data_IF_037403179634
#
_entry.id   IF_037403179634
#
_cell.length_a   1.000
_cell.length_b   1.000
_cell.length_c   1.000
_cell.angle_alpha   90.00
_cell.angle_beta   90.00
_cell.angle_gamma   90.00
#
_symmetry.space_group_name_H-M   'P 1'
#
loop_
_entity.id
_entity.type
_entity.pdbx_description
1 polymer ?
#
# COMPACT_ATOMS: atom_id res chain seq x y z
N UNK A 1 -29.62 -9.15 15.75
CA UNK A 1 -28.40 -8.07 15.45
C UNK A 1 -29.39 -6.69 15.15
N UNK A 2 -30.46 -6.41 14.90
CA UNK A 2 -31.24 -5.11 15.08
C UNK A 2 -31.01 -4.17 16.38
N UNK A 3 -31.65 -5.29 17.48
CA UNK A 3 -31.61 -4.29 18.86
C UNK A 3 -30.55 -4.11 19.25
N UNK A 4 -29.16 -4.32 18.64
CA UNK A 4 -27.53 -3.71 19.25
C UNK A 4 -27.45 -2.41 19.03
N UNK A 5 -27.79 -2.36 17.69
CA UNK A 5 -27.34 -1.46 16.80
C UNK A 5 -27.88 -0.13 17.00
N UNK A 6 -29.58 -0.42 17.02
CA UNK A 6 -30.23 0.94 17.32
C UNK A 6 -29.62 1.41 18.72
N UNK A 7 -29.45 0.42 19.90
CA UNK A 7 -29.31 1.25 20.96
C UNK A 7 -27.46 1.91 21.00
N UNK A 8 -26.93 1.95 19.44
CA UNK A 8 -25.66 2.54 19.58
C UNK A 8 -26.28 3.97 19.59
N UNK A 9 -26.34 3.83 18.03
CA UNK A 9 -26.98 5.28 17.57
C UNK A 9 -27.62 6.13 18.19
N UNK A 10 -28.84 5.55 19.14
CA UNK A 10 -29.34 6.43 20.11
C UNK A 10 -28.33 7.25 20.98
N UNK A 11 -27.82 6.48 21.40
CA UNK A 11 -25.93 6.67 22.25
C UNK A 11 -25.39 7.60 21.97
N UNK A 12 -25.08 7.60 20.32
CA UNK A 12 -24.54 8.94 20.06
C UNK A 12 -25.47 10.11 19.84
N UNK A 13 -26.74 10.45 19.25
CA UNK A 13 -27.53 11.05 19.20
C UNK A 13 -27.72 11.58 20.83
N UNK A 14 -28.33 11.47 21.46
CA UNK A 14 -27.94 11.59 23.10
C UNK A 14 -26.83 12.39 23.24
N UNK A 15 -25.25 11.80 22.78
CA UNK A 15 -24.02 12.12 23.21
C UNK A 15 -23.62 13.58 22.83
N UNK A 16 -24.42 13.38 21.11
CA UNK A 16 -23.96 14.97 20.79
C UNK A 16 -25.58 15.58 20.21
N UNK A 17 -26.26 15.69 21.20
CA UNK A 17 -27.94 16.18 21.39
C UNK A 17 -27.97 17.97 21.31
N UNK A 18 -26.45 18.21 22.23
CA UNK A 18 -26.74 19.55 22.46
C UNK A 18 -25.42 20.05 21.76
N UNK A 19 -24.33 19.70 20.83
CA UNK A 19 -22.89 20.18 20.15
C UNK A 19 -23.58 21.07 19.03
N UNK A 20 -24.50 21.53 18.68
CA UNK A 20 -24.68 22.35 17.85
C UNK A 20 -25.05 23.90 18.92
N UNK A 21 -24.72 24.75 19.01
CA UNK A 21 -25.16 25.85 20.21
C UNK A 21 -26.61 26.98 19.35
N UNK A 22 -27.47 27.01 20.17
CA UNK A 22 -28.51 27.35 19.40
C UNK A 22 -29.49 26.52 18.43
N UNK A 23 -29.40 25.21 17.76
CA UNK A 23 -30.18 24.64 17.57
C UNK A 23 -30.50 22.85 18.25
N UNK A 24 -31.59 22.44 18.06
CA UNK A 24 -31.92 21.38 18.94
C UNK A 24 -32.09 20.12 17.93
N UNK A 25 -31.59 19.11 18.79
CA UNK A 25 -31.79 17.72 17.90
C UNK A 25 -32.65 17.39 17.65
N UNK A 26 -33.61 17.45 15.97
CA UNK A 26 -34.80 17.03 15.78
C UNK A 26 -34.86 15.65 15.01
N UNK A 27 -34.11 15.23 14.80
CA UNK A 27 -33.93 13.61 14.15
C UNK A 27 -32.54 13.23 14.36
N UNK A 28 -32.51 12.01 14.12
CA UNK A 28 -30.83 10.92 13.53
C UNK A 28 -31.63 9.61 12.94
N UNK A 29 -30.62 9.23 12.13
CA UNK A 29 -30.86 8.26 11.30
C UNK A 29 -29.44 7.41 10.80
N UNK A 30 -29.30 6.07 10.45
CA UNK A 30 -28.35 5.95 9.87
C UNK A 30 -28.17 6.16 8.70
N UNK A 31 -26.79 6.60 7.46
CA UNK A 31 -26.94 6.54 6.18
C UNK A 31 -25.38 5.76 6.21
N UNK A 32 -25.37 5.22 4.65
CA UNK A 32 -24.39 4.58 4.09
C UNK A 32 -24.28 5.91 3.02
N UNK A 33 -22.34 6.27 3.43
CA UNK A 33 -21.64 7.23 2.44
C UNK A 33 -20.97 6.71 1.82
N UNK A 34 -21.39 6.82 0.36
CA UNK A 34 -20.43 6.43 -0.54
C UNK A 34 -19.17 6.76 -0.72
N UNK A 35 -18.24 5.79 -1.09
CA UNK A 35 -16.78 5.64 -1.20
C UNK A 35 -16.46 5.34 -2.31
N UNK A 36 -15.35 5.26 -3.07
CA UNK A 36 -14.88 4.49 -4.25
C UNK A 36 -13.85 3.56 -3.34
N UNK A 37 -13.32 1.99 -3.44
CA UNK A 37 -12.52 1.24 -3.11
C UNK A 37 -11.76 1.37 -4.02
N UNK A 38 -10.86 1.85 -4.25
CA UNK A 38 -9.97 1.57 -5.66
C UNK A 38 -8.77 0.81 -5.58
N UNK A 39 -8.53 -0.05 -6.43
CA UNK A 39 -7.59 -1.51 -6.62
C UNK A 39 -6.51 -1.38 -7.43
N UNK A 40 -5.32 -0.27 -7.26
CA UNK A 40 -4.56 -0.15 -8.08
C UNK A 40 -2.84 -0.82 -7.85
N UNK A 41 -2.66 -1.49 -9.31
CA UNK A 41 -1.80 -2.14 -9.49
C UNK A 41 -0.31 -1.35 -9.64
N UNK A 42 0.77 -0.90 -8.62
CA UNK A 42 1.71 -0.04 -8.55
C UNK A 42 2.81 -0.41 -8.40
N UNK A 43 3.93 -0.33 -8.99
CA UNK A 43 5.11 -0.55 -9.22
C UNK A 43 6.10 0.20 -7.45
N UNK A 44 6.76 -0.14 -6.70
CA UNK A 44 7.29 0.20 -6.01
C UNK A 44 8.72 -0.38 -5.39
N UNK A 45 9.65 0.48 -4.84
CA UNK A 45 11.42 -0.01 -5.19
C UNK A 45 11.55 -0.58 -3.58
N UNK A 46 11.64 -1.63 -3.10
CA UNK A 46 11.84 -2.40 -2.45
C UNK A 46 13.09 -3.11 -1.84
N UNK A 47 13.73 -2.67 -0.89
CA UNK A 47 14.86 -3.11 -0.38
C UNK A 47 14.69 -4.51 -0.17
N UNK A 48 15.18 -5.30 -1.28
CA UNK A 48 15.66 -7.11 -0.92
C UNK A 48 16.91 -7.13 -0.07
N UNK A 49 16.76 -7.93 1.51
CA UNK A 49 18.41 -8.51 1.74
C UNK A 49 18.69 -9.03 1.10
N UNK A 50 19.95 -9.05 0.59
CA UNK A 50 21.13 -10.15 -0.30
C UNK A 50 21.19 -11.23 0.27
N UNK A 51 20.71 -12.52 -0.49
CA UNK A 51 20.50 -13.86 0.60
C UNK A 51 21.85 -14.31 0.72
N UNK A 52 22.12 -15.13 1.53
CA UNK A 52 23.31 -14.93 2.42
C UNK A 52 25.03 -16.00 1.48
N UNK A 53 24.66 -16.32 0.37
CA UNK A 53 25.55 -16.99 -1.21
C UNK A 53 25.69 -15.76 -1.30
N UNK A 54 24.78 -14.69 -2.06
CA UNK A 54 24.61 -14.00 -2.55
C UNK A 54 25.71 -13.01 -2.35
N UNK A 55 25.64 -12.32 -0.94
CA UNK A 55 25.99 -11.36 0.24
C UNK A 55 27.91 -11.87 0.18
N UNK A 56 28.67 -13.42 0.70
CA UNK A 56 29.21 -13.79 0.86
C UNK A 56 30.20 -13.64 -0.42
N UNK A 57 29.30 -14.56 -1.96
CA UNK A 57 30.26 -14.35 -3.14
C UNK A 57 30.30 -12.76 -3.20
N UNK A 58 29.88 -11.59 -3.66
CA UNK A 58 30.29 -10.57 -3.36
C UNK A 58 31.37 -9.45 -2.76
N UNK A 59 31.66 -10.23 -1.17
CA UNK A 59 32.51 -10.13 -0.27
C UNK A 59 33.71 -10.60 -0.82
N UNK A 60 33.55 -11.91 -1.15
CA UNK A 60 34.77 -12.53 -2.15
C UNK A 60 35.37 -11.91 -3.13
N UNK A 61 34.69 -11.57 -4.05
CA UNK A 61 35.00 -10.93 -5.56
C UNK A 61 35.12 -9.98 -4.83
N UNK A 62 35.20 -8.64 -4.60
CA UNK A 62 35.20 -7.47 -3.93
C UNK A 62 36.92 -7.89 -2.89
N UNK A 63 37.08 -8.78 -2.54
CA UNK A 63 38.55 -8.98 -1.96
C UNK A 63 39.22 -9.52 -2.72
N UNK A 64 39.28 -9.27 -4.68
CA UNK A 64 39.55 -9.35 -5.49
C UNK A 64 40.15 -11.08 -6.20
N UNK A 65 39.16 -11.87 -5.92
CA UNK A 65 39.52 -13.14 -5.99
C UNK A 65 38.04 -13.28 -7.30
N UNK A 66 38.96 -13.72 -8.28
CA UNK A 66 38.38 -13.40 -10.16
C UNK A 66 37.89 -14.72 -10.38
N UNK A 67 37.93 -15.76 -9.97
CA UNK A 67 37.76 -17.09 -10.21
C UNK A 67 37.10 -17.88 -10.09
N UNK A 68 36.26 -18.68 -10.58
CA UNK A 68 34.68 -19.09 -10.03
C UNK A 68 35.21 -20.53 -9.17
N UNK A 69 36.40 -21.28 -9.43
CA UNK A 69 36.76 -22.30 -8.65
C UNK A 69 37.34 -22.09 -7.53
N UNK A 70 38.01 -20.94 -7.23
CA UNK A 70 38.09 -20.39 -5.52
C UNK A 70 36.97 -20.03 -5.02
N UNK A 71 35.67 -19.39 -5.70
CA UNK A 71 34.81 -19.11 -4.83
C UNK A 71 33.92 -20.50 -4.52
N UNK A 72 34.16 -21.20 -5.55
CA UNK A 72 33.38 -22.85 -5.28
C UNK A 72 34.03 -23.34 -3.74
N UNK A 73 35.21 -23.47 -3.72
CA UNK A 73 36.28 -24.21 -2.53
C UNK A 73 35.98 -22.91 -1.69
N UNK A 74 35.71 -21.91 -1.18
CA UNK A 74 35.30 -20.62 -0.67
C UNK A 74 34.01 -21.06 0.60
N UNK A 75 33.05 -21.06 -0.57
CA UNK A 75 31.37 -21.44 -0.24
C UNK A 75 31.40 -22.95 0.48
N UNK A 76 32.21 -23.84 -0.19
CA UNK A 76 32.06 -25.37 -0.31
C UNK A 76 30.91 -25.84 -0.81
N UNK A 77 30.37 -25.07 -1.80
CA UNK A 77 29.33 -25.31 -2.41
C UNK A 77 29.63 -25.97 -3.98
N UNK A 78 28.61 -26.66 -4.52
CA UNK A 78 28.76 -27.69 -6.00
C UNK A 78 28.68 -26.86 -6.87
N UNK A 79 29.57 -26.72 -8.00
CA UNK A 79 29.20 -26.02 -9.09
C UNK A 79 27.79 -25.64 -9.79
N UNK A 80 26.91 -26.03 -9.69
CA UNK A 80 25.94 -25.63 -10.11
C UNK A 80 24.99 -24.81 -9.58
N UNK A 81 25.59 -25.50 -8.60
CA UNK A 81 24.47 -23.64 -7.09
C UNK A 81 25.69 -22.41 -7.28
N UNK A 82 26.83 -22.61 -7.72
CA UNK A 82 27.91 -21.32 -7.39
C UNK A 82 27.82 -20.91 -8.87
N UNK A 83 26.77 -21.99 -10.05
CA UNK A 83 26.91 -21.11 -11.54
C UNK A 83 25.75 -20.46 -11.50
N UNK A 84 24.79 -21.06 -10.97
CA UNK A 84 23.51 -20.38 -10.83
C UNK A 84 23.56 -19.03 -9.55
N UNK A 85 24.44 -18.77 -8.84
CA UNK A 85 24.56 -17.60 -8.11
C UNK A 85 25.06 -16.56 -8.93
N UNK A 86 26.21 -16.73 -9.58
CA UNK A 86 27.09 -15.96 -10.47
C UNK A 86 26.34 -15.66 -11.56
N UNK A 87 25.16 -16.01 -12.10
CA UNK A 87 24.47 -15.79 -13.23
C UNK A 87 23.11 -14.90 -12.82
N UNK A 88 22.92 -15.21 -11.56
CA UNK A 88 21.99 -14.26 -10.72
C UNK A 88 22.51 -12.57 -10.67
N UNK A 89 23.58 -13.15 -10.20
CA UNK A 89 24.26 -11.86 -9.71
C UNK A 89 24.58 -10.87 -11.06
N UNK A 90 25.60 -11.22 -11.93
CA UNK A 90 25.82 -11.27 -13.37
C UNK A 90 23.69 -10.40 -13.89
N UNK A 91 22.91 -11.20 -13.90
CA UNK A 91 21.85 -10.43 -14.33
C UNK A 91 21.49 -9.14 -13.57
N UNK A 92 21.63 -9.24 -12.28
CA UNK A 92 21.56 -8.03 -11.53
C UNK A 92 22.12 -6.93 -11.82
N UNK A 93 22.95 -7.46 -12.62
CA UNK A 93 24.32 -6.31 -12.40
C UNK A 93 25.65 -6.19 -11.75
N UNK A 94 25.40 -7.24 -10.65
CA UNK A 94 26.38 -6.86 -9.08
C UNK A 94 27.65 -7.08 -9.62
N UNK A 95 27.70 -7.79 -10.79
CA UNK A 95 28.93 -8.57 -11.05
C UNK A 95 29.06 -8.30 -12.43
N UNK A 96 30.46 -8.17 -13.27
CA UNK A 96 30.79 -8.15 -14.51
C UNK A 96 32.34 -8.95 -14.62
N UNK A 97 32.01 -9.84 -16.02
CA UNK A 97 32.77 -10.74 -15.90
C UNK A 97 32.72 -11.46 -17.76
N UNK A 98 33.71 -12.12 -17.65
CA UNK A 98 34.15 -12.48 -19.47
C UNK A 98 33.36 -13.57 -19.41
N UNK A 99 32.35 -13.54 -20.62
CA UNK A 99 31.37 -14.75 -21.09
C UNK A 99 32.08 -15.62 -21.50
N UNK A 100 33.36 -15.55 -22.36
CA UNK A 100 33.83 -16.92 -23.18
C UNK A 100 34.84 -17.17 -22.11
N UNK A 101 35.60 -16.62 -21.19
CA UNK A 101 36.59 -17.23 -20.75
C UNK A 101 35.82 -17.83 -18.91
N UNK A 102 34.06 -16.76 -19.06
CA UNK A 102 33.59 -17.00 -17.31
C UNK A 102 34.78 -17.06 -16.46
N UNK A 103 35.94 -16.24 -16.19
CA UNK A 103 37.03 -15.69 -15.56
C UNK A 103 37.14 -14.77 -15.11
N UNK A 104 37.83 -13.95 -14.29
CA UNK A 104 38.23 -12.20 -14.48
C UNK A 104 36.38 -12.10 -13.79
N UNK A 105 36.26 -12.49 -12.91
CA UNK A 105 34.66 -12.23 -12.53
C UNK A 105 35.27 -10.42 -11.60
N UNK A 106 33.66 -9.34 -12.05
CA UNK A 106 34.72 -8.12 -10.97
C UNK A 106 33.53 -7.69 -10.79
N UNK A 107 33.53 -6.99 -9.11
CA UNK A 107 32.19 -6.14 -8.87
C UNK A 107 32.16 -5.18 -9.59
N UNK A 108 30.75 -4.70 -9.99
CA UNK A 108 30.47 -3.61 -10.05
C UNK A 108 30.39 -2.53 -9.23
N UNK A 109 30.23 -0.90 -9.35
CA UNK A 109 29.55 0.14 -8.47
C UNK A 109 28.65 -0.51 -7.94
N UNK A 110 27.20 -0.98 -8.40
CA UNK A 110 26.31 -1.17 -8.05
C UNK A 110 26.10 -2.40 -7.09
N UNK A 111 27.15 -3.40 -7.30
CA UNK A 111 27.26 -4.77 -6.45
C UNK A 111 28.11 -4.24 -5.23
N UNK A 112 29.19 -3.12 -5.29
CA UNK A 112 29.68 -2.78 -3.81
C UNK A 112 28.53 -1.82 -2.92
N UNK A 113 28.01 -0.83 -3.94
CA UNK A 113 26.63 -0.27 -3.11
C UNK A 113 25.71 -1.23 -2.04
N UNK A 114 25.30 -2.24 -2.97
CA UNK A 114 24.29 -3.54 -2.76
C UNK A 114 25.42 -3.97 -1.43
N UNK A 115 26.34 -4.28 -1.44
CA UNK A 115 27.34 -4.55 -0.22
C UNK A 115 27.53 -3.62 0.98
N UNK A 116 27.72 -2.84 0.39
CA UNK A 116 27.54 -2.01 1.56
C UNK A 116 26.20 -1.50 2.53
N UNK A 117 25.22 -1.50 1.73
CA UNK A 117 23.93 -1.22 2.04
C UNK A 117 23.05 -2.73 2.45
N UNK A 118 23.82 -3.98 2.68
CA UNK A 118 23.61 -5.27 2.86
C UNK A 118 22.04 -5.39 2.28
N UNK A 119 21.78 -4.76 0.99
CA UNK A 119 20.41 -5.07 0.12
C UNK A 119 20.42 -4.56 -0.78
N UNK A 120 19.83 -5.11 -2.37
CA UNK A 120 18.90 -4.73 -3.35
C UNK A 120 17.91 -4.12 -3.35
N UNK A 121 17.94 -2.80 -3.67
CA UNK A 121 16.77 -2.39 -4.39
C UNK A 121 16.25 -2.75 -5.81
N UNK A 122 14.91 -3.62 -5.91
CA UNK A 122 14.62 -3.74 -6.82
C UNK A 122 13.21 -3.38 -6.88
N UNK A 123 12.96 -3.10 -7.94
CA UNK A 123 10.95 -2.96 -8.46
C UNK A 123 10.24 -4.29 -8.26
N UNK A 124 8.76 -3.94 -7.81
CA UNK A 124 8.20 -5.01 -7.32
C UNK A 124 6.75 -4.63 -7.57
N UNK A 125 6.09 -5.09 -8.18
CA UNK A 125 4.31 -4.95 -8.32
C UNK A 125 3.62 -5.28 -7.56
N UNK A 126 2.94 -4.58 -6.98
CA UNK A 126 1.69 -4.69 -6.02
C UNK A 126 0.46 -4.44 -5.84
N UNK A 127 -0.34 -5.07 -5.74
CA UNK A 127 -1.58 -4.35 -5.38
C UNK A 127 -2.22 -3.37 -4.14
N UNK A 128 -2.28 -2.18 -4.48
CA UNK A 128 -2.78 -1.08 -3.34
C UNK A 128 -4.05 -0.98 -3.21
N UNK A 129 -4.87 -0.84 -2.49
CA UNK A 129 -6.11 -0.40 -2.21
C UNK A 129 -6.23 0.65 -1.49
N UNK A 130 -7.05 1.66 -2.07
CA UNK A 130 -7.26 3.07 -1.35
C UNK A 130 -8.75 3.75 -1.58
N UNK A 131 -8.92 4.65 -0.75
CA UNK A 131 -10.36 4.84 -0.82
C UNK A 131 -10.61 6.68 -1.10
N UNK A 132 -11.33 6.48 -2.05
CA UNK A 132 -11.90 7.96 -2.23
C UNK A 132 -13.36 7.68 -1.96
N UNK A 133 -13.25 9.39 -1.15
CA UNK A 133 -14.50 9.89 -0.69
C UNK A 133 -15.40 10.32 -1.98
N UNK A 134 -16.69 9.50 -2.18
CA UNK A 134 -17.68 9.79 -3.38
C UNK A 134 -18.15 11.06 -3.43
N UNK A 135 -18.40 11.83 -2.17
CA UNK A 135 -18.93 13.53 -2.48
C UNK A 135 -17.77 14.27 -2.17
N UNK A 136 -16.57 14.38 -1.49
CA UNK A 136 -15.74 15.09 -1.41
C UNK A 136 -14.54 14.94 -2.76
N UNK A 137 -14.24 13.64 -3.05
CA UNK A 137 -13.08 13.36 -3.70
C UNK A 137 -11.60 12.92 -2.56
N UNK A 138 -11.95 13.34 -1.52
CA UNK A 138 -10.79 12.94 -1.19
C UNK A 138 -10.20 11.68 -0.65
N UNK A 139 -9.11 11.58 -0.82
CA UNK A 139 -8.35 10.37 -0.37
C UNK A 139 -8.26 9.84 1.42
N UNK A 140 -9.12 8.72 1.19
CA UNK A 140 -9.35 8.00 2.70
C UNK A 140 -8.30 6.51 2.96
N UNK A 141 -7.97 6.55 4.13
CA UNK A 141 -6.90 5.11 4.27
C UNK A 141 -8.04 4.04 4.76
N UNK A 142 -8.09 3.01 4.60
CA UNK A 142 -8.63 1.74 4.74
C UNK A 142 -9.27 2.00 6.27
N UNK A 143 -10.24 2.20 5.83
CA UNK A 143 -11.60 2.32 6.48
C UNK A 143 -12.79 0.68 6.12
N UNK A 144 -13.65 0.49 7.35
CA UNK A 144 -14.39 -0.45 7.02
C UNK A 144 -15.41 0.19 6.09
N UNK A 145 -15.63 -0.69 4.86
CA UNK A 145 -16.75 -0.05 4.04
C UNK A 145 -17.74 -1.21 3.94
N UNK A 146 -18.61 -1.01 3.59
CA UNK A 146 -20.13 -2.05 3.70
C UNK A 146 -20.23 -2.10 2.25
N UNK A 147 -20.35 -3.26 1.06
CA UNK A 147 -21.22 -3.62 0.05
C UNK A 147 -22.68 -3.05 -0.24
N UNK A 148 -23.28 -2.17 -1.25
CA UNK A 148 -24.64 -1.56 -1.74
C UNK A 148 -25.27 -2.82 -1.66
N UNK A 149 -24.74 -3.96 -1.78
CA UNK A 149 -26.11 -5.53 -1.17
C UNK A 149 -26.56 -5.79 -0.26
N UNK A 150 -25.35 -5.42 1.07
CA UNK A 150 -25.69 -5.56 2.44
C UNK A 150 -26.39 -4.26 2.63
N UNK A 151 -25.85 -3.20 2.76
CA UNK A 151 -26.44 -1.82 3.13
C UNK A 151 -27.91 -1.93 2.80
N UNK A 152 -28.52 -2.17 1.50
CA UNK A 152 -29.99 -2.38 1.51
C UNK A 152 -30.58 -3.72 2.00
N UNK A 153 -29.71 -4.85 2.14
CA UNK A 153 -30.79 -5.58 3.12
C UNK A 153 -31.05 -5.27 4.41
N UNK A 154 -30.11 -4.57 5.20
CA UNK A 154 -30.25 -3.88 6.68
C UNK A 154 -31.50 -2.89 6.34
N UNK A 155 -31.25 -2.12 5.57
CA UNK A 155 -32.73 -1.05 5.23
C UNK A 155 -31.63 0.74 5.31
N UNK A 156 -30.84 0.11 5.10
CA UNK A 156 -29.53 2.02 5.42
C UNK A 156 -30.06 2.74 4.63
N UNK A 157 -30.22 3.98 4.42
CA UNK A 157 -30.25 5.01 3.54
C UNK A 157 -29.35 5.17 2.68
N UNK A 158 -28.93 5.12 1.45
CA UNK A 158 -27.70 5.11 0.47
C UNK A 158 -27.44 6.86 0.08
N UNK A 159 -26.55 7.35 0.28
CA UNK A 159 -26.51 8.69 0.00
C UNK A 159 -25.95 8.10 -1.85
N UNK A 160 -26.68 9.13 -2.40
CA UNK A 160 -25.98 9.01 -3.88
C UNK A 160 -24.37 9.54 -3.90
N UNK A 161 -23.83 9.10 -4.82
CA UNK A 161 -22.32 9.68 -4.90
C UNK A 161 -22.71 11.01 -6.09
N UNK A 162 -21.59 12.01 -5.88
CA UNK A 162 -21.69 12.98 -6.18
C UNK A 162 -20.45 13.41 -6.97
N UNK A 163 -19.35 12.80 -7.03
CA UNK A 163 -17.86 12.91 -8.22
C UNK A 163 -17.77 11.66 -8.78
N UNK A 164 -17.57 11.53 -9.89
CA UNK A 164 -16.96 10.38 -10.86
C UNK A 164 -16.49 9.91 -10.22
N UNK A 165 -16.16 8.46 -10.79
CA UNK A 165 -14.64 7.55 -10.63
C UNK A 165 -13.48 8.18 -11.31
N UNK A 166 -12.83 8.01 -9.91
CA UNK A 166 -11.35 7.96 -10.24
C UNK A 166 -10.93 7.52 -11.73
N UNK A 167 -9.56 8.89 -12.39
CA UNK A 167 -9.31 7.75 -13.74
C UNK A 167 -7.73 7.74 -13.34
N UNK A 168 -7.07 7.07 -13.67
CA UNK A 168 -5.40 7.26 -13.73
C UNK A 168 -4.74 8.51 -14.12
N UNK A 169 -5.04 9.20 -14.93
CA UNK A 169 -4.35 10.69 -14.91
C UNK A 169 -4.32 11.85 -13.65
N UNK A 170 -5.84 10.95 -13.03
CA UNK A 170 -6.13 12.23 -11.85
C UNK A 170 -5.13 11.89 -11.03
N UNK A 171 -4.63 10.55 -10.36
CA UNK A 171 -3.63 10.21 -9.25
C UNK A 171 -2.68 10.43 -9.32
N UNK A 172 -2.63 11.36 -8.58
CA UNK A 172 -0.73 11.87 -8.19
C UNK A 172 -0.35 10.64 -7.08
N UNK A 173 1.34 10.42 -7.46
CA UNK A 173 1.87 9.56 -6.91
C UNK A 173 2.16 10.06 -5.59
N UNK A 174 2.58 11.38 -5.66
CA UNK A 174 3.00 12.13 -4.75
C UNK A 174 2.02 11.92 -3.28
N UNK A 175 0.67 12.47 -3.99
CA UNK A 175 -0.19 12.01 -2.94
C UNK A 175 -0.64 11.18 -2.63
N UNK A 176 -0.40 9.84 -2.98
CA UNK A 176 -0.88 8.69 -2.45
C UNK A 176 -0.02 8.63 -1.81
N UNK A 177 1.84 8.13 -1.92
CA UNK A 177 2.82 8.15 -1.34
C UNK A 177 2.69 9.08 0.30
N UNK A 178 2.30 10.20 0.20
CA UNK A 178 2.11 10.93 1.46
C UNK A 178 1.00 10.27 2.29
N UNK A 179 0.00 10.09 2.02
CA UNK A 179 -1.28 9.19 2.32
C UNK A 179 -0.85 7.75 3.44
N UNK A 180 -0.09 7.18 2.51
CA UNK A 180 0.82 6.06 3.18
C UNK A 180 1.37 6.25 4.10
N UNK A 181 2.93 7.28 4.07
CA UNK A 181 3.61 7.83 5.02
C UNK A 181 2.54 8.47 6.19
N UNK A 182 1.78 8.88 6.07
CA UNK A 182 1.19 9.37 7.28
C UNK A 182 0.43 8.51 8.35
N UNK A 183 -0.03 7.35 7.16
CA UNK A 183 -1.17 6.52 8.04
C UNK A 183 0.41 5.33 8.41
N UNK A 184 0.95 5.37 7.83
CA UNK A 184 2.60 4.28 8.53
C UNK A 184 2.55 4.74 10.25
N UNK A 185 2.78 5.97 10.40
CA UNK A 185 3.08 6.50 11.25
C UNK A 185 1.95 6.46 12.50
N UNK A 186 0.66 6.09 11.77
CA UNK A 186 -0.44 5.48 12.82
C UNK A 186 -0.82 4.64 12.81
N UNK A 187 -0.47 3.41 12.25
CA UNK A 187 -0.33 1.98 12.66
C UNK A 187 0.17 1.20 11.57
N UNK A 188 1.19 0.95 12.77
CA UNK A 188 2.30 -0.01 12.49
C UNK A 188 1.88 -1.46 11.54
N UNK A 189 0.84 -1.88 11.24
CA UNK A 189 0.29 -3.12 10.55
C UNK A 189 0.28 -2.87 9.26
N UNK A 190 0.56 -1.96 8.30
CA UNK A 190 0.25 -2.10 6.55
C UNK A 190 1.63 -1.07 6.31
N UNK A 191 3.07 -1.63 6.41
CA UNK A 191 4.06 -1.45 5.53
C UNK A 191 3.71 -1.76 4.01
N UNK A 192 3.71 -0.42 3.39
CA UNK A 192 4.57 -0.58 2.24
C UNK A 192 5.93 -0.39 2.48
N UNK A 193 6.49 -1.15 2.47
CA UNK A 193 8.11 -1.83 2.90
C UNK A 193 8.89 -0.96 1.17
N UNK A 194 8.89 0.01 1.01
CA UNK A 194 9.44 1.00 -0.26
C UNK A 194 8.59 2.32 -0.86
N UNK A 195 9.51 3.14 -1.47
CA UNK A 195 8.45 3.97 -2.07
C UNK A 195 7.93 3.42 -3.50
N UNK A 196 6.27 4.40 -3.75
CA UNK A 196 6.05 4.03 -5.36
C UNK A 196 6.82 5.15 -6.07
N UNK A 197 7.05 4.51 -7.46
CA UNK A 197 7.73 5.14 -8.26
C UNK A 197 6.54 4.80 -9.68
N UNK A 198 5.66 3.83 -9.77
CA UNK A 198 5.10 4.33 -10.86
C UNK A 198 3.22 3.80 -10.10
N UNK A 199 2.16 4.07 -10.91
CA UNK A 199 1.10 3.44 -11.11
C UNK A 199 0.79 3.27 -12.20
N UNK A 200 1.11 1.57 -12.17
CA UNK A 200 0.68 0.69 -13.54
C UNK A 200 -0.48 0.73 -14.43
N UNK A 201 -1.85 0.31 -13.75
CA UNK A 201 -3.07 0.38 -13.55
C UNK A 201 -3.71 0.43 -12.77
N UNK A 202 -5.44 0.67 -12.53
CA UNK A 202 -6.16 0.63 -12.15
C UNK A 202 -6.95 -0.96 -12.69
N UNK A 203 -6.90 -1.74 -11.14
CA UNK A 203 -7.19 -2.86 -11.58
C UNK A 203 -9.38 -3.46 -11.61
N UNK A 204 -9.53 -2.72 -10.18
CA UNK A 204 -10.93 -2.38 -10.02
C UNK A 204 -11.31 -1.25 -9.54
N UNK A 205 -12.48 -0.61 -9.41
CA UNK A 205 -13.38 0.35 -8.90
C UNK A 205 -14.36 -0.26 -8.29
N UNK A 206 -14.58 -0.25 -6.90
CA UNK A 206 -16.09 -0.43 -6.21
C UNK A 206 -16.94 0.47 -5.76
N UNK A 207 -17.76 0.81 -5.35
CA UNK A 207 -18.61 1.63 -4.78
C UNK A 207 -19.33 0.75 -3.37
N UNK A 208 -18.37 1.14 -2.62
CA UNK A 208 -18.63 0.27 -0.90
C UNK A 208 -18.73 1.99 -0.41
N UNK A 209 -19.77 1.66 1.19
CA UNK A 209 -20.44 2.77 1.67
C UNK A 209 -19.63 2.53 3.03
N UNK A 210 -19.81 3.73 3.84
CA UNK A 210 -19.20 3.85 4.76
C UNK A 210 -20.57 4.07 6.12
N UNK A 211 -21.04 3.28 7.06
CA UNK A 211 -22.15 3.70 7.34
C UNK A 211 -22.18 4.88 8.81
N UNK A 212 -22.91 6.03 8.95
CA UNK A 212 -22.82 6.83 9.37
C UNK A 212 -23.79 7.22 10.08
N UNK A 213 -23.79 7.62 11.62
CA UNK A 213 -24.78 8.31 12.10
C UNK A 213 -25.17 9.83 11.37
N UNK A 214 -26.15 10.03 10.74
CA UNK A 214 -26.55 11.79 10.73
C UNK A 214 -27.38 11.98 12.02
N UNK A 215 -27.51 13.26 12.08
CA UNK A 215 -27.93 14.05 13.47
C UNK A 215 -28.15 15.18 12.56
N UNK A 216 -29.71 15.80 12.59
CA UNK A 216 -30.54 16.65 11.92
C UNK A 216 -30.83 17.48 13.36
N UNK A 217 -30.32 18.65 13.14
CA UNK A 217 -30.47 19.93 13.82
C UNK A 217 -31.06 20.89 13.28
N UNK A 218 -32.30 21.53 14.19
CA UNK A 218 -32.88 22.41 13.83
C UNK A 218 -32.89 23.79 14.69
N UNK A 219 -33.01 25.19 14.08
CA UNK A 219 -33.37 26.50 14.96
C UNK A 219 -34.61 26.40 15.83
N UNK A 220 -35.06 27.82 16.26
CA UNK A 220 -36.25 28.02 17.36
C UNK A 220 -37.29 28.15 15.97
N UNK A 221 -37.18 28.46 15.08
CA UNK A 221 -37.84 28.69 13.94
C UNK A 221 -37.93 26.79 12.71
N UNK A 222 -37.72 26.29 13.19
CA UNK A 222 -37.66 24.86 12.71
C UNK A 222 -36.83 25.25 11.61
N UNK A 223 -36.12 25.84 11.07
CA UNK A 223 -34.96 25.31 9.99
C UNK A 223 -33.99 24.93 10.37
N UNK A 224 -33.53 23.60 9.22
CA UNK A 224 -32.87 22.63 9.24
C UNK A 224 -31.22 23.08 8.82
#
# INVERSE_FOLDING_TARGET
MKMKEICYIEKLAQKYAESVPGYELVQYYEAGFPAYKVNLDVTIQKKKPLGIVNEFSLKYIAAGVKNKNYLMKFLGLKESIVNRHIIDLYQKDLISMDLVLQDNIKITEKGKNSLEELGLIAPESINYIYIVDALTGEFRMNEHLDNGGFIKKIGVHMIPKYIDKPKIENIEIISISEIIKNHQKINYREFLDGDIVNINKIENINIEYRRMCVLVFADSKGNI
#
